data_IF_100936012689
#
_entry.id   IF_100936012689
#
_cell.length_a   1.000
_cell.length_b   1.000
_cell.length_c   1.000
_cell.angle_alpha   90.00
_cell.angle_beta   90.00
_cell.angle_gamma   90.00
#
_symmetry.space_group_name_H-M   'P 1'
#
loop_
_entity.id
_entity.type
_entity.pdbx_description
1 polymer ?
#
# COMPACT_ATOMS: atom_id res chain seq x y z
N UNK A 1 -2.29 7.35 12.47
CA UNK A 1 -2.79 6.01 12.22
C UNK A 1 -2.03 5.37 11.30
N UNK A 2 -2.40 3.88 11.01
CA UNK A 2 -1.88 2.60 10.21
C UNK A 2 -2.84 1.70 9.74
N UNK A 3 -2.60 1.72 8.19
CA UNK A 3 -3.33 0.62 7.53
C UNK A 3 -2.65 -0.45 7.12
N UNK A 4 -2.93 -1.30 7.15
CA UNK A 4 -2.11 -2.88 7.25
C UNK A 4 -3.22 -3.71 5.92
N UNK A 5 -2.44 -4.18 5.13
CA UNK A 5 -2.99 -4.68 3.84
C UNK A 5 -2.12 -6.20 3.83
N UNK A 6 -2.37 -7.49 4.16
CA UNK A 6 -1.96 -8.73 3.44
C UNK A 6 -2.04 -8.57 1.78
N UNK A 7 -0.90 -8.99 0.99
CA UNK A 7 -0.44 -8.77 0.18
C UNK A 7 -0.26 -10.15 -0.83
N UNK A 8 0.05 -10.98 0.15
CA UNK A 8 0.02 -12.73 -0.07
C UNK A 8 0.47 -13.51 1.31
N UNK A 9 0.35 -14.82 0.19
CA UNK A 9 0.11 -15.94 1.84
C UNK A 9 1.52 -16.20 1.68
N UNK A 10 2.39 -16.43 1.17
CA UNK A 10 3.88 -17.13 0.93
C UNK A 10 4.76 -16.45 0.45
N UNK A 11 5.71 -16.01 0.72
CA UNK A 11 7.21 -15.77 0.68
C UNK A 11 7.92 -15.58 -0.78
N UNK A 12 7.28 -16.61 -1.76
CA UNK A 12 7.56 -16.13 -3.07
C UNK A 12 6.73 -15.59 -4.00
N UNK A 13 5.78 -14.76 -3.71
CA UNK A 13 5.33 -13.98 -4.14
C UNK A 13 5.29 -12.51 -4.58
N UNK A 14 5.93 -11.79 -3.31
CA UNK A 14 6.70 -10.66 -3.52
C UNK A 14 7.81 -10.04 -4.61
N UNK A 15 8.49 -10.92 -5.30
CA UNK A 15 9.16 -10.93 -6.39
C UNK A 15 8.21 -10.93 -7.59
N UNK A 16 7.28 -10.75 -7.32
CA UNK A 16 6.11 -11.09 -8.68
C UNK A 16 5.42 -9.47 -8.94
N UNK A 17 5.10 -8.79 -8.01
CA UNK A 17 4.48 -7.96 -7.94
C UNK A 17 5.38 -6.36 -7.50
N UNK A 18 5.34 -5.48 -8.51
CA UNK A 18 5.26 -4.25 -8.05
C UNK A 18 4.88 -3.62 -7.59
N UNK A 19 4.15 -3.24 -6.23
CA UNK A 19 3.58 -2.62 -5.12
C UNK A 19 3.58 -1.03 -5.35
N UNK A 20 2.56 -0.57 -5.10
CA UNK A 20 2.45 1.44 -5.31
C UNK A 20 1.70 1.88 -4.01
N UNK A 21 2.56 2.76 -3.67
CA UNK A 21 1.35 3.54 -2.49
C UNK A 21 1.59 5.05 -3.23
N UNK A 22 0.34 5.14 -3.14
CA UNK A 22 -0.01 6.56 -3.44
C UNK A 22 -0.99 7.40 -2.44
N UNK A 23 -0.09 8.47 -1.56
CA UNK A 23 -1.62 9.31 -0.74
C UNK A 23 -1.35 11.01 -1.53
N UNK A 24 -2.69 11.33 -0.88
CA UNK A 24 -2.88 12.09 -0.87
C UNK A 24 -3.81 13.22 0.20
N UNK A 25 -3.56 14.49 0.32
CA UNK A 25 -3.60 15.69 1.26
C UNK A 25 -4.89 15.16 1.73
N UNK A 26 -5.79 14.80 0.67
CA UNK A 26 -7.56 14.65 1.36
C UNK A 26 -7.75 13.45 2.43
N UNK A 27 -6.75 13.19 2.34
CA UNK A 27 -6.93 11.27 3.22
C UNK A 27 -7.04 10.54 2.48
N UNK A 28 -7.38 10.00 1.04
CA UNK A 28 -6.92 9.30 -0.06
C UNK A 28 -5.79 8.32 -0.03
N UNK A 29 -5.55 7.05 0.14
CA UNK A 29 -4.33 6.23 0.01
C UNK A 29 -5.20 5.61 -0.75
N UNK A 30 -4.13 5.36 -2.03
CA UNK A 30 -4.63 4.25 -3.12
C UNK A 30 -3.36 3.20 -2.80
N UNK A 31 -3.16 1.78 -2.77
CA UNK A 31 -2.57 0.65 -2.63
C UNK A 31 -2.75 -0.36 -4.35
N UNK A 32 -1.93 -0.05 -5.31
CA UNK A 32 -2.01 -1.09 -6.22
C UNK A 32 -0.59 -1.71 -6.70
N UNK A 33 -0.87 -3.42 -6.55
CA UNK A 33 0.26 -4.04 -7.47
C UNK A 33 -0.27 -4.63 -8.83
N UNK A 34 1.09 -4.47 -9.41
CA UNK A 34 0.59 -5.27 -10.82
C UNK A 34 1.72 -6.73 -10.52
N UNK A 35 1.96 -7.72 -11.83
CA UNK A 35 2.42 -7.93 -11.72
C UNK A 35 3.90 -7.75 -12.79
N UNK A 36 4.69 -7.98 -12.33
CA UNK A 36 6.14 -8.08 -12.69
C UNK A 36 6.41 -8.42 -14.02
N UNK A 37 5.79 -9.60 -14.35
CA UNK A 37 5.97 -10.35 -15.81
C UNK A 37 3.93 -10.21 -16.26
N UNK A 38 3.64 -9.58 -17.28
CA UNK A 38 1.93 -10.17 -17.62
C UNK A 38 1.80 -11.02 -17.96
N UNK A 39 2.89 -12.06 -18.17
CA UNK A 39 2.30 -13.95 -18.71
C UNK A 39 3.04 -14.47 -17.38
N UNK A 40 2.81 -13.88 -16.37
CA UNK A 40 2.90 -14.89 -15.21
C UNK A 40 2.35 -15.94 -15.16
N UNK A 41 3.02 -17.39 -14.99
CA UNK A 41 2.44 -19.07 -15.25
C UNK A 41 1.67 -19.27 -13.80
N UNK A 42 1.99 -18.06 -12.36
CA UNK A 42 1.33 -18.42 -11.02
C UNK A 42 -0.49 -18.16 -11.23
N UNK A 43 -0.53 -16.68 -12.34
CA UNK A 43 -1.79 -16.70 -12.23
C UNK A 43 -2.44 -15.19 -11.14
N UNK A 44 -0.87 -14.79 -10.99
CA UNK A 44 -0.76 -13.68 -10.23
C UNK A 44 -2.22 -12.33 -10.93
N UNK A 45 -2.89 -12.01 -10.40
CA UNK A 45 -3.85 -10.83 -11.04
C UNK A 45 -3.40 -9.37 -10.39
N UNK A 46 -3.70 -8.62 -11.06
CA UNK A 46 -3.19 -7.15 -10.68
C UNK A 46 -4.63 -6.55 -9.36
N UNK A 47 -4.04 -5.93 -8.30
CA UNK A 47 -4.75 -5.35 -7.43
C UNK A 47 -4.55 -3.48 -7.45
N UNK A 48 -6.26 -3.33 -6.84
CA UNK A 48 -5.82 -1.69 -6.53
C UNK A 48 -6.93 -2.09 -5.32
N UNK A 49 -6.28 -1.39 -4.37
CA UNK A 49 -7.27 -1.07 -3.06
C UNK A 49 -7.02 0.77 -2.82
N UNK A 50 -8.81 1.13 -2.65
CA UNK A 50 -8.72 2.73 -2.11
C UNK A 50 -9.05 2.48 -1.00
N UNK A 51 -8.64 3.38 0.19
CA UNK A 51 -8.50 3.43 1.83
C UNK A 51 -8.98 4.87 1.60
N UNK A 52 -9.76 5.48 2.11
CA UNK A 52 -10.24 6.77 2.49
C UNK A 52 -10.14 7.17 3.67
N UNK A 53 -9.45 8.43 4.35
CA UNK A 53 -8.87 8.24 5.85
C UNK A 53 -10.29 9.13 6.12
N UNK A 54 -10.83 9.69 7.53
CA UNK A 54 -11.11 10.56 8.15
C UNK A 54 -10.61 11.90 8.30
N UNK A 55 -9.83 12.01 7.81
CA UNK A 55 -9.37 13.91 7.82
C UNK A 55 -7.92 14.06 7.21
N UNK A 56 -7.76 15.28 6.65
CA UNK A 56 -6.47 15.56 6.03
C UNK A 56 -5.07 14.84 6.49
N UNK A 57 -4.05 14.35 5.63
CA UNK A 57 -2.75 13.66 5.68
C UNK A 57 -1.47 14.24 5.41
N UNK A 58 -0.61 14.23 5.85
CA UNK A 58 0.80 14.48 5.61
C UNK A 58 1.08 13.48 4.70
N UNK A 59 1.26 14.04 3.11
CA UNK A 59 1.76 12.50 2.31
C UNK A 59 3.04 12.41 2.23
N UNK A 60 4.02 13.86 2.73
CA UNK A 60 5.45 13.99 2.93
C UNK A 60 5.91 13.00 3.52
N UNK A 61 5.19 12.85 4.57
CA UNK A 61 5.63 11.69 6.04
C UNK A 61 4.85 10.77 6.42
N UNK A 62 4.36 9.81 5.02
CA UNK A 62 3.45 8.82 4.62
C UNK A 62 4.48 7.62 4.48
N UNK A 63 4.49 6.39 5.41
CA UNK A 63 5.51 5.83 4.81
C UNK A 63 5.14 4.21 4.78
N UNK A 64 5.40 3.23 4.05
CA UNK A 64 5.25 2.08 3.80
C UNK A 64 6.33 0.91 3.97
N UNK A 65 5.59 -0.12 4.86
CA UNK A 65 7.25 -0.88 4.66
C UNK A 65 6.27 -2.70 4.42
N UNK A 66 6.87 -3.32 3.56
CA UNK A 66 6.57 -4.65 3.47
C UNK A 66 7.16 -5.41 4.46
N UNK A 67 6.75 -6.78 5.11
CA UNK A 67 7.19 -7.61 5.46
C UNK A 67 7.79 -8.88 5.03
N UNK A 68 8.70 -9.34 5.46
CA UNK A 68 8.74 -10.46 5.29
C UNK A 68 7.72 -12.14 4.95
N UNK A 69 6.46 -11.74 5.64
CA UNK A 69 5.51 -12.63 5.74
C UNK A 69 3.83 -12.06 4.66
N UNK A 70 4.24 -11.61 4.14
CA UNK A 70 3.53 -11.03 2.83
C UNK A 70 3.01 -9.87 3.07
N UNK A 71 2.72 -8.74 4.43
CA UNK A 71 1.79 -7.92 5.29
C UNK A 71 2.64 -6.38 4.91
N UNK A 72 1.97 -5.16 4.11
CA UNK A 72 2.29 -4.12 3.77
C UNK A 72 1.46 -3.68 4.74
N UNK A 73 2.42 -2.80 5.40
CA UNK A 73 2.10 -1.78 6.71
C UNK A 73 2.39 -0.34 6.06
N UNK A 74 1.29 0.32 5.63
CA UNK A 74 1.38 2.03 5.46
C UNK A 74 0.75 3.17 7.06
N UNK A 75 1.81 3.12 7.16
CA UNK A 75 1.90 4.85 8.15
C UNK A 75 1.64 6.04 7.51
N UNK A 76 0.53 6.72 8.39
CA UNK A 76 -0.30 7.76 7.82
C UNK A 76 -0.26 9.00 8.85
N UNK A 77 0.43 9.87 8.76
CA UNK A 77 0.25 11.18 9.86
C UNK A 77 -0.71 11.77 9.41
N UNK A 78 -1.27 11.92 10.29
CA UNK A 78 -2.19 13.49 10.35
C UNK A 78 -1.97 14.78 9.85
N UNK A 79 -2.62 15.79 9.10
CA UNK A 79 -2.17 17.12 9.38
C UNK A 79 -2.06 17.45 10.88
N UNK A 80 -0.78 18.00 11.49
CA UNK A 80 -1.06 18.82 12.79
C UNK A 80 -1.83 20.05 12.25
N UNK A 81 -2.36 20.30 13.51
CA UNK A 81 -3.12 21.46 12.95
C UNK A 81 -2.50 22.19 13.85
N UNK A 82 -1.88 23.48 13.25
CA UNK A 82 -0.83 24.30 13.62
C UNK A 82 -1.75 24.78 14.80
N UNK A 83 -1.43 24.17 16.22
CA UNK A 83 -1.98 25.44 17.08
C UNK A 83 -1.71 26.96 17.62
#
# INVERSE_FOLDING_TARGET
MHCSLELASHELIWWFYNVRVQSDPAGRLVISGEPEQPDNPWGVTPFQKVISLPSRIDPHQTSAVVTLHGQLFVRVPFEQADL
#
